data_IF_187347099510
#
_entry.id   IF_187347099510
#
_cell.length_a   1.000
_cell.length_b   1.000
_cell.length_c   1.000
_cell.angle_alpha   90.00
_cell.angle_beta   90.00
_cell.angle_gamma   90.00
#
_symmetry.space_group_name_H-M   'P 1'
#
loop_
_entity.id
_entity.type
_entity.pdbx_description
1 polymer ?
#
# COMPACT_ATOMS: atom_id res chain seq x y z
N UNK A 1 -27.86 -2.82 29.89
CA UNK A 1 -27.24 -3.01 28.79
C UNK A 1 -26.08 -4.05 29.08
N UNK A 2 -26.02 -4.92 28.02
CA UNK A 2 -25.20 -6.44 27.66
C UNK A 2 -24.25 -5.62 27.81
N UNK A 3 -23.17 -5.89 28.30
CA UNK A 3 -21.88 -5.52 28.24
C UNK A 3 -20.70 -7.07 27.09
N UNK A 4 -20.90 -6.51 25.86
CA UNK A 4 -19.66 -7.67 25.27
C UNK A 4 -18.60 -7.67 25.59
N UNK A 5 -18.17 -8.61 26.31
CA UNK A 5 -16.29 -9.36 26.17
C UNK A 5 -15.75 -8.53 25.40
N UNK A 6 -14.38 -8.31 25.40
CA UNK A 6 -13.23 -7.74 24.93
C UNK A 6 -12.94 -8.97 23.63
N UNK A 7 -13.44 -10.37 23.78
CA UNK A 7 -13.29 -11.07 23.18
C UNK A 7 -14.30 -11.34 21.99
N UNK A 8 -15.39 -11.66 22.23
CA UNK A 8 -16.50 -11.40 21.45
C UNK A 8 -16.46 -9.98 20.17
N UNK A 9 -16.05 -8.72 21.21
CA UNK A 9 -15.90 -7.50 20.14
C UNK A 9 -14.72 -7.81 19.19
N UNK A 10 -13.72 -8.55 19.75
CA UNK A 10 -12.59 -8.85 18.62
C UNK A 10 -12.91 -9.30 17.46
N UNK A 11 -13.76 -10.60 17.88
CA UNK A 11 -14.33 -11.87 17.01
C UNK A 11 -15.28 -10.85 16.29
N UNK A 12 -16.16 -9.90 15.99
CA UNK A 12 -17.17 -9.06 15.81
C UNK A 12 -15.99 -8.12 14.92
N UNK A 13 -15.21 -7.94 15.00
CA UNK A 13 -14.91 -6.41 14.99
C UNK A 13 -14.20 -7.32 13.27
N UNK A 14 -13.34 -8.76 13.26
CA UNK A 14 -12.47 -9.00 12.38
C UNK A 14 -13.68 -9.77 11.76
N UNK A 15 -15.29 -9.95 11.95
CA UNK A 15 -15.74 -10.88 10.91
C UNK A 15 -15.97 -9.58 10.26
N UNK A 16 -16.59 -8.65 10.48
CA UNK A 16 -16.78 -7.23 9.78
C UNK A 16 -15.95 -6.99 8.57
N UNK A 17 -14.67 -6.95 9.11
CA UNK A 17 -13.38 -6.78 8.16
C UNK A 17 -12.89 -7.64 7.55
N UNK A 18 -13.48 -9.02 7.24
CA UNK A 18 -12.89 -10.36 6.74
C UNK A 18 -11.63 -10.50 7.02
N UNK A 19 -11.05 -10.63 8.29
CA UNK A 19 -10.09 -10.91 8.82
C UNK A 19 -9.81 -12.32 9.32
N UNK A 20 -8.96 -13.08 8.89
CA UNK A 20 -8.78 -14.67 9.45
C UNK A 20 -8.36 -14.86 10.50
N UNK A 21 -6.63 -13.94 9.88
CA UNK A 21 -5.53 -13.43 10.92
C UNK A 21 -4.84 -12.25 10.95
N UNK A 22 -5.46 -11.30 12.37
CA UNK A 22 -4.44 -9.79 11.96
C UNK A 22 -3.46 -10.01 12.21
N UNK A 23 -3.00 -9.01 10.92
CA UNK A 23 -1.50 -8.44 10.60
C UNK A 23 -0.97 -8.20 12.02
N UNK A 24 0.04 -8.73 12.48
CA UNK A 24 0.96 -8.06 13.44
C UNK A 24 1.66 -7.16 13.57
N UNK A 25 1.45 -6.39 12.38
CA UNK A 25 2.21 -5.57 11.87
C UNK A 25 1.42 -4.46 12.03
N UNK A 26 0.17 -3.83 11.64
CA UNK A 26 -0.76 -2.88 11.47
C UNK A 26 -2.27 -3.30 12.43
N UNK A 27 -1.83 -4.48 13.18
CA UNK A 27 -3.14 -5.06 14.17
C UNK A 27 -4.88 -5.08 13.81
N UNK A 28 -4.47 -5.80 12.34
CA UNK A 28 -6.16 -5.41 11.61
C UNK A 28 -6.49 -4.40 10.94
N UNK A 29 -5.52 -3.08 11.37
CA UNK A 29 -6.11 -1.69 10.79
C UNK A 29 -6.10 -1.96 9.22
N UNK A 30 -4.83 -2.32 8.28
CA UNK A 30 -4.42 -2.37 7.18
C UNK A 30 -3.47 -0.89 6.77
N UNK A 31 -3.31 -0.13 7.56
CA UNK A 31 -2.96 1.21 7.35
C UNK A 31 -1.54 1.46 8.66
N UNK A 32 -0.87 2.03 8.82
CA UNK A 32 -0.11 2.58 9.90
C UNK A 32 0.53 3.93 9.78
N UNK A 33 0.25 4.78 11.36
CA UNK A 33 0.33 5.94 11.22
C UNK A 33 1.55 6.47 11.74
N UNK A 34 2.38 7.25 11.07
CA UNK A 34 3.85 7.54 11.63
C UNK A 34 3.71 9.08 11.38
N UNK A 35 4.38 9.65 12.64
CA UNK A 35 5.17 10.71 12.71
C UNK A 35 6.22 11.13 12.35
N UNK A 36 6.58 11.58 10.83
CA UNK A 36 7.64 12.26 10.57
C UNK A 36 7.90 13.63 10.89
N UNK A 37 8.80 14.47 11.25
CA UNK A 37 9.27 15.49 11.89
C UNK A 37 10.08 15.61 10.63
N UNK A 38 10.24 14.76 9.89
CA UNK A 38 11.53 15.09 8.75
C UNK A 38 11.29 15.87 7.51
N UNK A 39 12.31 16.78 7.19
CA UNK A 39 11.56 17.94 6.18
C UNK A 39 12.93 17.71 5.34
N UNK A 40 12.27 17.38 4.11
CA UNK A 40 13.62 17.68 3.07
C UNK A 40 14.28 19.02 3.15
N UNK A 41 15.39 18.94 3.24
CA UNK A 41 16.26 20.34 3.36
C UNK A 41 16.21 20.91 5.10
N UNK A 42 15.51 20.47 6.04
CA UNK A 42 16.15 20.59 7.72
C UNK A 42 14.83 21.70 8.03
N UNK A 43 13.74 21.45 7.55
CA UNK A 43 13.09 22.22 8.27
C UNK A 43 11.82 22.06 9.09
N UNK A 44 11.21 22.47 9.78
CA UNK A 44 10.45 22.22 10.85
C UNK A 44 8.94 21.80 10.31
N UNK A 45 8.92 20.14 10.07
CA UNK A 45 7.60 19.72 9.53
C UNK A 45 6.49 19.47 10.77
N UNK A 46 6.27 19.62 12.21
CA UNK A 46 5.35 19.37 12.65
C UNK A 46 4.25 20.02 11.96
N UNK A 47 3.38 19.16 12.14
CA UNK A 47 2.41 18.25 13.17
C UNK A 47 1.64 17.11 12.90
N UNK A 48 2.01 16.44 11.17
CA UNK A 48 1.09 15.77 10.66
C UNK A 48 1.30 14.41 11.13
N UNK A 49 0.53 13.58 11.08
CA UNK A 49 0.29 12.29 11.50
C UNK A 49 0.52 11.86 10.13
N UNK A 50 1.04 11.02 9.66
CA UNK A 50 1.24 10.66 8.04
C UNK A 50 0.32 9.31 7.94
N UNK A 51 -0.32 8.72 7.78
CA UNK A 51 -1.09 7.31 7.68
C UNK A 51 -0.54 6.83 6.09
N UNK A 52 -0.09 5.84 6.30
CA UNK A 52 0.20 4.93 5.19
C UNK A 52 0.05 3.61 5.20
N UNK A 53 -0.08 2.78 3.98
CA UNK A 53 -0.62 1.49 3.58
C UNK A 53 0.39 0.49 4.52
N UNK A 54 -0.06 -0.40 5.41
CA UNK A 54 0.76 -1.74 5.68
C UNK A 54 1.63 -2.34 4.83
N UNK A 55 3.08 -1.79 4.51
CA UNK A 55 3.78 -2.59 3.72
C UNK A 55 3.87 -4.14 3.76
N UNK A 56 3.19 -4.89 4.60
CA UNK A 56 3.37 -5.98 5.25
C UNK A 56 2.05 -7.44 4.81
N UNK A 57 1.02 -6.25 5.17
CA UNK A 57 -0.70 -6.83 4.38
C UNK A 57 -0.98 -6.32 3.25
N UNK A 58 -0.46 -5.52 3.02
CA UNK A 58 -0.77 -4.39 1.70
C UNK A 58 -1.84 -3.42 1.65
N UNK A 59 -2.76 -3.51 3.20
CA UNK A 59 -4.03 -2.65 3.34
C UNK A 59 -4.69 -3.44 3.59
N UNK A 60 -4.67 -5.02 3.46
CA UNK A 60 -5.95 -6.06 3.91
C UNK A 60 -6.19 -6.14 5.44
N UNK A 61 -5.09 -6.15 6.06
CA UNK A 61 -5.35 -6.23 7.83
C UNK A 61 -5.13 -7.52 8.10
N UNK A 62 -5.02 -8.18 7.08
CA UNK A 62 -4.92 -9.71 7.28
C UNK A 62 -3.40 -10.30 7.00
N UNK A 63 -3.13 -11.37 8.01
CA UNK A 63 -1.80 -11.59 7.53
C UNK A 63 -1.39 -12.57 6.24
N UNK A 64 -2.72 -13.55 6.48
CA UNK A 64 -2.53 -14.95 5.43
C UNK A 64 -3.38 -13.99 4.36
N UNK A 65 -4.12 -12.91 4.10
CA UNK A 65 -4.49 -12.50 2.67
C UNK A 65 -4.36 -11.22 2.72
N UNK A 66 -2.94 -10.95 2.29
CA UNK A 66 -2.28 -10.00 1.93
C UNK A 66 -3.07 -8.88 0.53
N UNK A 67 -3.05 -7.81 0.24
CA UNK A 67 -3.23 -7.37 -0.97
C UNK A 67 -2.59 -7.27 -1.82
N UNK A 68 -2.14 -7.10 -3.00
CA UNK A 68 -1.20 -6.87 -4.23
C UNK A 68 -0.57 -6.21 -3.81
N UNK A 69 0.98 -6.28 -3.61
CA UNK A 69 1.96 -5.46 -3.76
C UNK A 69 2.07 -4.70 -4.93
N UNK A 70 1.69 -3.57 -4.32
CA UNK A 70 1.93 -2.23 -5.70
C UNK A 70 3.56 -1.98 -6.15
N UNK A 71 4.52 -2.50 -5.39
CA UNK A 71 5.62 -1.62 -5.50
C UNK A 71 6.21 -2.79 -6.61
N UNK A 72 6.10 -4.31 -6.40
CA UNK A 72 6.07 -4.51 -7.69
C UNK A 72 4.67 -5.03 -8.65
N UNK A 73 4.07 -4.91 -8.88
CA UNK A 73 3.45 -4.56 -9.91
C UNK A 73 3.85 -3.46 -10.51
N UNK A 74 4.50 -2.42 -9.82
CA UNK A 74 4.99 -1.21 -10.71
C UNK A 74 6.67 -2.14 -11.36
N UNK A 75 7.16 -2.49 -10.50
CA UNK A 75 8.54 -3.03 -10.96
C UNK A 75 7.88 -3.52 -12.39
N UNK A 76 7.38 -4.36 -12.11
CA UNK A 76 7.14 -5.67 -13.38
C UNK A 76 6.75 -4.87 -14.42
N UNK A 77 5.42 -4.02 -14.60
CA UNK A 77 5.14 -2.76 -15.35
C UNK A 77 6.73 -2.11 -15.91
N UNK A 78 7.40 -1.57 -15.77
CA UNK A 78 8.84 -1.00 -15.52
C UNK A 78 9.94 -1.80 -16.48
N UNK A 79 9.82 -3.48 -16.27
CA UNK A 79 10.30 -4.14 -16.73
C UNK A 79 10.09 -5.23 -17.67
N UNK A 80 8.79 -5.26 -18.08
CA UNK A 80 8.46 -5.17 -19.31
C UNK A 80 8.98 -4.76 -20.77
N UNK A 81 9.82 -5.36 -21.11
CA UNK A 81 10.56 -5.37 -22.71
C UNK A 81 9.52 -4.16 -23.53
N UNK A 82 9.62 -3.43 -23.70
CA UNK A 82 8.46 -2.27 -25.07
C UNK A 82 8.90 -3.26 -26.08
N UNK A 83 7.25 -3.47 -26.58
CA UNK A 83 7.14 -3.86 -27.39
C UNK A 83 7.92 -3.47 -28.71
N UNK A 84 8.50 -4.20 -29.24
CA UNK A 84 9.58 -4.29 -30.53
C UNK A 84 8.90 -2.55 -31.87
N UNK A 85 9.49 -2.28 -31.69
CA UNK A 85 9.25 -0.83 -32.94
C UNK A 85 8.73 -1.15 -34.20
N UNK A 86 7.51 -0.84 -34.63
CA UNK A 86 6.97 -1.37 -35.76
C UNK A 86 7.52 -1.50 -36.60
N UNK A 87 7.94 -2.38 -37.54
CA UNK A 87 8.66 -1.78 -38.49
C UNK A 87 8.45 -0.58 -39.57
N UNK A 88 9.14 0.70 -39.67
CA UNK A 88 9.00 1.14 -41.02
C UNK A 88 8.04 2.12 -40.82
N UNK A 89 8.27 3.48 -40.80
CA UNK A 89 8.06 4.98 -41.77
C UNK A 89 9.38 5.91 -41.49
N UNK A 90 10.32 5.47 -41.98
CA UNK A 90 11.84 5.91 -42.44
C UNK A 90 11.24 6.89 -43.48
N UNK A 91 10.21 8.20 -43.47
CA UNK A 91 10.06 9.19 -43.82
C UNK A 91 10.99 10.29 -43.33
N UNK A 92 12.37 10.54 -43.86
CA UNK A 92 13.03 11.97 -43.55
C UNK A 92 12.53 12.95 -43.56
N UNK A 93 12.21 13.83 -42.05
CA UNK A 93 12.34 15.48 -42.34
C UNK A 93 13.89 15.69 -42.30
N UNK A 94 14.28 15.66 -43.73
CA UNK A 94 15.62 16.87 -44.13
C UNK A 94 15.63 18.86 -43.95
N UNK A 95 16.15 18.68 -43.02
CA UNK A 95 16.20 20.06 -42.49
C UNK A 95 17.20 20.61 -44.24
N UNK A 96 15.59 22.03 -43.78
CA UNK A 96 16.14 23.64 -43.98
C UNK A 96 14.78 24.40 -44.38
#
# INVERSE_FOLDING_TARGET
MNKLSRQELLDTLMAMKDIDVLCPKCQGWGSKTYSSTATWRGGIGGQVMTTDVCDKCWGSGDATKPWTDLRKLRYSRNTSPNPEPAPGDDSMEKSL
#
